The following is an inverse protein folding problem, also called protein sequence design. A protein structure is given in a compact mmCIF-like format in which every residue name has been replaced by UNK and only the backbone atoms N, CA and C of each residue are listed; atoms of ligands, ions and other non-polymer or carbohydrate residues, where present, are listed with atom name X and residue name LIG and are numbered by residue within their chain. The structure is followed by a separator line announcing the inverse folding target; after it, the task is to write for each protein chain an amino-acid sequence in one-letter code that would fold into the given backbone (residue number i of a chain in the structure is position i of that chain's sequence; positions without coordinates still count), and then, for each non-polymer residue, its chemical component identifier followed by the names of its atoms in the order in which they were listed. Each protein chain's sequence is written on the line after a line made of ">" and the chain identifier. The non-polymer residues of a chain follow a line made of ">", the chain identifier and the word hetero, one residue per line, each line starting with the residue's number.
data_IF_946427270792
#
_entry.id   IF_946427270792
#
_cell.length_a   1.000
_cell.length_b   1.000
_cell.length_c   1.000
_cell.angle_alpha   90.00
_cell.angle_beta   90.00
_cell.angle_gamma   90.00
#
_symmetry.space_group_name_H-M   'P 1'
#
loop_
_entity.id
_entity.type
_entity.pdbx_description
1 polymer ?
#
# COMPACT_ATOMS: atom_id res chain seq x y z
N UNK A 1 -31.64 61.61 25.59
CA UNK A 1 -30.80 62.88 24.10
C UNK A 1 -31.34 61.55 23.04
N UNK A 2 -32.09 61.28 22.09
CA UNK A 2 -32.30 62.17 20.93
C UNK A 2 -31.40 61.91 19.97
N UNK A 3 -31.24 61.90 18.44
CA UNK A 3 -32.42 61.73 17.75
C UNK A 3 -32.10 61.10 16.29
N UNK A 4 -32.61 60.64 15.57
CA UNK A 4 -32.66 61.11 13.83
C UNK A 4 -31.71 60.68 12.78
N UNK A 5 -31.60 60.68 11.51
CA UNK A 5 -32.44 60.40 10.64
C UNK A 5 -31.92 60.05 9.25
N UNK A 6 -31.65 59.64 8.48
CA UNK A 6 -33.24 59.29 7.62
C UNK A 6 -32.71 58.35 6.34
N UNK A 7 -33.65 57.59 6.08
CA UNK A 7 -34.51 57.86 4.45
C UNK A 7 -33.70 57.26 3.35
N UNK A 8 -34.31 56.19 2.98
CA UNK A 8 -35.84 55.65 2.00
C UNK A 8 -35.56 55.94 0.49
N UNK A 9 -35.67 54.74 -0.16
CA UNK A 9 -36.80 54.73 -1.00
C UNK A 9 -37.19 52.93 -1.08
N UNK A 10 -37.93 52.23 -0.92
CA UNK A 10 -38.95 51.90 -1.74
C UNK A 10 -38.59 51.15 -2.98
N UNK A 11 -39.59 50.42 -3.32
CA UNK A 11 -40.81 49.89 -3.31
C UNK A 11 -40.91 48.43 -4.29
N UNK A 12 -41.67 47.16 -3.61
CA UNK A 12 -42.69 46.03 -4.14
C UNK A 12 -42.40 45.49 -5.86
N UNK A 13 -42.18 44.39 -5.86
CA UNK A 13 -43.17 43.32 -5.57
C UNK A 13 -44.56 43.34 -6.82
N UNK A 14 -44.87 42.01 -7.54
CA UNK A 14 -45.88 41.78 -7.67
C UNK A 14 -45.87 40.35 -8.73
N UNK A 15 -46.52 39.23 -8.16
CA UNK A 15 -46.75 38.02 -8.60
C UNK A 15 -48.15 37.60 -9.37
N UNK A 16 -47.95 36.87 -10.53
CA UNK A 16 -49.01 36.81 -11.15
C UNK A 16 -49.19 35.63 -11.44
N UNK A 17 -50.46 34.45 -11.83
CA UNK A 17 -50.09 32.83 -12.75
C UNK A 17 -50.57 32.36 -13.38
N UNK A 18 -50.75 31.21 -14.37
CA UNK A 18 -51.48 30.71 -14.50
C UNK A 18 -51.88 30.75 -15.98
N UNK A 19 -51.63 30.34 -16.83
CA UNK A 19 -52.93 29.12 -17.56
C UNK A 19 -52.02 28.07 -18.55
N UNK A 20 -52.96 26.71 -18.65
CA UNK A 20 -52.55 26.14 -19.80
C UNK A 20 -53.35 26.09 -20.70
N UNK A 21 -53.30 25.87 -22.29
CA UNK A 21 -54.50 25.65 -23.16
C UNK A 21 -53.87 24.48 -24.05
N UNK A 22 -54.10 23.72 -24.37
CA UNK A 22 -53.32 22.56 -25.43
C UNK A 22 -54.91 23.43 -27.11
N UNK A 23 -54.00 22.64 -27.96
CA UNK A 23 -54.47 21.99 -29.05
C UNK A 23 -53.93 22.03 -30.42
N UNK A 24 -53.61 20.81 -31.01
CA UNK A 24 -54.00 20.56 -32.65
C UNK A 24 -53.02 21.01 -33.41
N UNK A 25 -52.24 20.14 -34.09
CA UNK A 25 -52.50 19.53 -35.42
C UNK A 25 -51.79 20.27 -36.36
N UNK A 26 -50.55 19.52 -37.41
CA UNK A 26 -50.80 19.43 -38.96
C UNK A 26 -49.86 18.88 -39.26
N UNK A 27 -50.26 16.99 -40.00
CA UNK A 27 -49.16 15.98 -40.51
C UNK A 27 -48.16 17.00 -42.03
N UNK A 28 -47.35 15.80 -42.37
CA UNK A 28 -46.60 15.11 -43.28
C UNK A 28 -46.06 14.53 -43.04
N UNK A 29 -45.36 13.03 -43.60
CA UNK A 29 -45.79 12.47 -44.14
C UNK A 29 -44.70 10.91 -44.02
N UNK A 30 -45.28 9.58 -43.69
CA UNK A 30 -44.47 8.78 -43.63
C UNK A 30 -43.52 7.80 -44.94
N UNK A 31 -42.15 7.70 -44.61
CA UNK A 31 -42.08 6.44 -45.35
C UNK A 31 -40.87 5.69 -44.15
N UNK A 32 -41.22 4.56 -43.97
CA UNK A 32 -41.70 3.33 -44.32
C UNK A 32 -40.80 1.94 -44.68
N UNK A 33 -40.13 1.71 -43.81
CA UNK A 33 -38.90 0.41 -44.20
C UNK A 33 -38.67 -0.69 -42.69
N UNK A 34 -38.53 -1.61 -42.80
CA UNK A 34 -39.54 -2.86 -41.83
C UNK A 34 -38.59 -2.62 -40.51
N UNK A 35 -39.13 -2.90 -39.59
CA UNK A 35 -38.60 -3.91 -38.38
C UNK A 35 -37.50 -5.45 -38.96
N UNK A 36 -37.00 -6.00 -38.17
CA UNK A 36 -36.72 -7.31 -37.59
C UNK A 36 -36.55 -7.48 -35.90
N UNK A 37 -37.40 -7.60 -35.23
CA UNK A 37 -37.14 -8.48 -33.91
C UNK A 37 -35.85 -8.67 -33.36
N UNK A 38 -36.31 -7.74 -32.15
CA UNK A 38 -35.53 -7.82 -30.73
C UNK A 38 -35.12 -9.34 -30.56
N UNK A 39 -34.02 -9.83 -30.49
CA UNK A 39 -32.98 -10.79 -29.38
C UNK A 39 -32.70 -9.69 -28.38
N UNK A 40 -33.39 -10.13 -27.26
CA UNK A 40 -32.64 -9.35 -25.93
C UNK A 40 -31.32 -10.43 -25.44
N UNK A 41 -30.24 -9.85 -25.21
CA UNK A 41 -29.51 -10.60 -23.94
C UNK A 41 -29.48 -9.06 -23.07
N UNK A 42 -29.68 -9.64 -21.85
CA UNK A 42 -29.31 -8.88 -20.86
C UNK A 42 -27.93 -8.81 -20.34
N UNK A 43 -27.52 -8.14 -20.62
CA UNK A 43 -26.32 -7.82 -19.86
C UNK A 43 -26.40 -6.79 -18.68
N UNK A 44 -26.10 -7.80 -17.77
CA UNK A 44 -25.83 -7.22 -15.84
C UNK A 44 -25.12 -5.98 -16.05
N UNK A 45 -25.36 -4.57 -15.45
CA UNK A 45 -24.31 -4.01 -15.41
C UNK A 45 -23.64 -4.18 -14.05
N UNK A 46 -22.51 -4.50 -13.82
CA UNK A 46 -21.71 -5.10 -12.85
C UNK A 46 -21.16 -3.31 -12.20
N UNK A 47 -22.90 -3.10 -11.10
CA UNK A 47 -22.34 -2.28 -10.49
C UNK A 47 -22.03 -2.29 -9.16
N UNK A 48 -20.46 -1.57 -8.90
CA UNK A 48 -20.28 -1.75 -7.84
C UNK A 48 -20.25 -2.20 -6.42
N UNK A 49 -20.23 -3.70 -6.42
CA UNK A 49 -20.48 -3.83 -4.75
C UNK A 49 -19.76 -2.90 -3.78
N UNK A 50 -20.48 -2.26 -2.87
CA UNK A 50 -19.93 -1.50 -1.58
C UNK A 50 -20.25 -2.77 -0.92
N UNK A 51 -18.85 -2.66 -0.43
CA UNK A 51 -18.91 -4.02 0.83
C UNK A 51 -18.62 -2.97 1.98
N UNK A 52 -20.55 -3.38 2.75
CA UNK A 52 -19.93 -2.53 3.80
C UNK A 52 -19.46 -2.94 5.21
N UNK A 53 -19.12 -2.03 5.55
CA UNK A 53 -18.17 -2.55 7.06
C UNK A 53 -18.90 -3.38 7.77
N UNK A 54 -18.81 -3.92 8.86
CA UNK A 54 -18.98 -5.29 9.33
C UNK A 54 -20.32 -5.10 9.95
N UNK A 55 -21.61 -5.52 9.55
CA UNK A 55 -22.62 -6.02 10.26
C UNK A 55 -22.38 -7.03 11.84
N UNK A 56 -21.57 -6.27 12.24
CA UNK A 56 -21.06 -7.16 13.99
C UNK A 56 -22.33 -6.05 14.44
N UNK A 57 -23.52 -7.09 15.13
CA UNK A 57 -24.35 -6.16 16.43
C UNK A 57 -23.56 -5.25 17.40
N UNK A 58 -22.48 -5.11 17.26
CA UNK A 58 -21.49 -4.05 18.07
C UNK A 58 -20.57 -2.97 17.29
N UNK A 59 -20.46 -1.79 17.87
CA UNK A 59 -19.89 -0.33 16.99
C UNK A 59 -18.69 -1.17 17.69
N UNK A 60 -17.32 -1.31 16.92
CA UNK A 60 -16.05 -1.28 16.75
C UNK A 60 -15.25 0.39 17.61
N UNK A 61 -15.00 0.18 18.67
CA UNK A 61 -14.61 1.24 19.62
C UNK A 61 -12.82 1.69 19.16
N UNK A 62 -12.44 1.01 18.80
CA UNK A 62 -10.92 1.19 17.84
C UNK A 62 -9.91 0.17 17.85
N UNK A 63 -8.78 0.65 17.29
CA UNK A 63 -7.87 -0.45 16.74
C UNK A 63 -6.87 -0.09 16.42
N UNK A 64 -5.47 -1.04 16.36
CA UNK A 64 -4.37 -0.58 15.97
C UNK A 64 -3.93 -1.18 14.75
N UNK A 65 -2.79 -0.54 14.09
CA UNK A 65 -2.08 -1.04 12.59
C UNK A 65 -0.56 -1.32 13.24
N UNK A 66 0.00 -2.13 13.11
CA UNK A 66 1.54 -2.69 13.10
C UNK A 66 2.38 -3.14 11.96
N UNK A 67 3.39 -3.16 11.92
CA UNK A 67 4.06 -3.42 10.49
C UNK A 67 5.18 -2.83 9.94
N UNK A 68 5.04 -2.98 8.61
CA UNK A 68 6.52 -2.42 7.81
C UNK A 68 5.64 -1.58 6.73
N UNK A 69 6.19 -1.40 5.75
CA UNK A 69 6.31 -0.62 4.64
C UNK A 69 4.54 -0.94 3.96
N UNK A 70 4.47 -2.26 3.73
CA UNK A 70 2.99 -2.82 3.13
C UNK A 70 2.00 -2.25 3.98
N UNK A 71 1.94 -2.37 5.49
CA UNK A 71 0.87 -1.42 6.27
C UNK A 71 0.88 -0.25 6.35
N UNK A 72 2.03 0.45 6.39
CA UNK A 72 2.00 2.19 6.94
C UNK A 72 1.82 2.22 5.35
N UNK A 73 1.89 1.80 4.11
CA UNK A 73 1.73 2.36 2.59
C UNK A 73 2.14 3.56 2.31
N UNK A 74 3.59 2.91 1.84
CA UNK A 74 4.49 4.02 1.50
C UNK A 74 4.52 4.52 0.25
N UNK A 75 4.18 5.41 -0.04
CA UNK A 75 4.21 6.29 -0.76
C UNK A 75 2.81 6.69 -1.70
N UNK A 76 1.63 6.45 -0.88
CA UNK A 76 0.14 6.80 -1.12
C UNK A 76 -0.37 7.92 -0.71
N UNK A 77 0.82 9.07 -0.83
CA UNK A 77 0.12 10.35 -0.32
C UNK A 77 0.59 10.79 0.78
N UNK A 78 0.88 11.71 1.37
CA UNK A 78 0.58 12.50 2.72
C UNK A 78 0.08 13.59 2.86
N UNK A 79 0.08 14.59 3.93
CA UNK A 79 -0.79 15.36 3.88
C UNK A 79 0.35 16.94 3.79
N UNK A 80 1.24 17.01 5.03
CA UNK A 80 1.92 17.99 5.06
C UNK A 80 3.34 17.82 4.57
N UNK A 81 4.30 16.94 5.81
CA UNK A 81 5.46 15.87 5.66
C UNK A 81 5.29 14.97 5.73
N UNK A 82 6.09 14.11 5.03
CA UNK A 82 6.24 12.78 5.40
C UNK A 82 6.53 12.58 6.67
N UNK A 83 5.95 11.64 7.27
CA UNK A 83 7.14 11.04 8.58
C UNK A 83 7.66 10.14 8.52
N UNK A 84 8.89 9.86 9.14
CA UNK A 84 9.93 9.27 9.09
C UNK A 84 9.38 7.51 9.10
N UNK A 85 8.14 7.59 9.19
CA UNK A 85 7.54 6.01 8.73
C UNK A 85 6.83 5.70 7.40
N UNK A 86 6.77 7.16 7.10
CA UNK A 86 6.15 6.79 5.76
C UNK A 86 4.56 6.58 5.58
N UNK A 87 3.92 6.95 6.79
CA UNK A 87 2.50 7.17 7.06
C UNK A 87 1.91 7.50 5.30
N UNK A 88 1.13 6.27 4.54
CA UNK A 88 0.08 6.43 3.73
C UNK A 88 -0.92 7.21 4.39
N UNK A 89 -1.99 8.13 3.38
CA UNK A 89 -3.16 8.44 3.49
C UNK A 89 -4.16 7.13 3.03
N UNK A 90 -3.68 6.45 1.50
CA UNK A 90 -4.03 5.72 1.40
C UNK A 90 -3.86 4.29 1.60
N UNK A 91 -2.89 3.88 2.35
CA UNK A 91 -2.76 2.76 3.74
C UNK A 91 -3.90 2.00 3.53
N UNK A 92 -4.09 0.49 3.91
CA UNK A 92 -5.49 0.20 3.88
C UNK A 92 -5.32 0.19 5.35
N UNK A 93 -5.11 0.51 6.22
CA UNK A 93 -5.34 0.19 7.65
C UNK A 93 -6.04 1.77 7.90
N UNK A 94 -5.77 3.10 7.34
CA UNK A 94 -6.21 4.34 7.28
C UNK A 94 -7.52 4.24 6.29
N UNK A 95 -7.96 3.48 5.29
CA UNK A 95 -8.99 3.20 4.29
C UNK A 95 -9.59 2.43 5.66
N UNK A 96 -9.50 1.81 6.50
CA UNK A 96 -10.21 1.02 7.50
C UNK A 96 -10.88 1.93 8.32
N UNK A 97 -9.73 2.73 9.14
CA UNK A 97 -10.05 3.88 9.65
C UNK A 97 -11.24 4.80 9.36
N UNK A 98 -11.14 4.62 8.36
CA UNK A 98 -11.92 6.11 7.40
C UNK A 98 -13.54 5.44 7.13
N UNK A 99 -13.06 4.14 6.83
CA UNK A 99 -14.31 3.46 6.68
C UNK A 99 -15.27 3.47 8.06
N UNK A 100 -14.52 3.06 9.30
CA UNK A 100 -15.13 2.47 10.46
C UNK A 100 -15.63 3.73 11.32
N UNK A 101 -14.63 5.17 10.82
CA UNK A 101 -15.35 6.49 11.49
C UNK A 101 -16.61 6.88 10.83
N UNK A 102 -16.42 6.81 9.25
CA UNK A 102 -17.95 7.55 8.38
C UNK A 102 -19.12 6.57 8.75
N UNK A 103 -18.79 4.72 9.11
CA UNK A 103 -20.37 4.33 9.69
C UNK A 103 -20.47 4.55 10.77
N UNK A 104 -19.38 4.52 11.81
CA UNK A 104 -20.13 4.70 12.99
C UNK A 104 -19.93 6.20 13.55
N UNK A 105 -20.19 7.30 13.11
CA UNK A 105 -21.09 8.95 13.01
C UNK A 105 -20.40 9.85 13.53
N UNK A 106 -18.31 9.61 12.98
CA UNK A 106 -18.04 10.74 12.68
C UNK A 106 -16.21 10.25 13.04
N UNK A 107 -15.56 11.20 12.62
CA UNK A 107 -13.88 11.11 12.93
C UNK A 107 -13.30 10.36 14.64
N UNK A 108 -13.90 11.19 15.21
CA UNK A 108 -13.84 10.47 16.98
C UNK A 108 -14.50 9.10 17.39
N UNK A 109 -15.76 8.81 16.47
CA UNK A 109 -15.57 7.48 16.98
C UNK A 109 -14.90 6.13 16.92
N UNK A 110 -14.38 6.03 16.41
CA UNK A 110 -13.23 5.00 16.57
C UNK A 110 -11.69 5.72 16.92
N UNK A 111 -11.13 4.65 17.54
CA UNK A 111 -9.64 5.19 17.83
C UNK A 111 -8.92 4.62 17.11
N UNK A 112 -8.12 5.00 16.75
CA UNK A 112 -7.24 4.08 15.95
C UNK A 112 -5.72 5.18 15.84
N UNK A 113 -4.53 3.87 16.06
CA UNK A 113 -3.18 4.03 16.31
C UNK A 113 -2.65 3.53 15.40
N UNK A 114 -1.79 4.15 14.68
CA UNK A 114 -1.17 3.74 13.18
C UNK A 114 0.80 3.60 13.59
N UNK A 115 0.96 2.46 14.05
CA UNK A 115 2.25 2.47 14.81
C UNK A 115 3.39 1.57 13.24
N UNK A 116 2.40 1.30 12.31
CA UNK A 116 2.99 0.65 11.11
C UNK A 116 4.45 1.74 10.93
N UNK A 117 6.16 0.67 10.54
CA UNK A 117 7.16 1.90 9.79
C UNK A 117 7.42 1.32 8.92
N UNK A 118 7.51 1.81 7.97
CA UNK A 118 8.73 1.26 6.76
C UNK A 118 10.24 1.09 7.28
N UNK A 119 11.00 0.38 6.61
CA UNK A 119 12.29 -1.01 7.43
C UNK A 119 11.64 -1.64 8.66
N UNK A 120 10.69 -1.58 8.96
CA UNK A 120 10.54 -2.47 10.13
C UNK A 120 10.60 -4.05 10.06
N UNK A 121 11.05 -4.61 10.97
CA UNK A 121 11.44 -5.97 11.25
C UNK A 121 10.33 -6.41 11.85
N UNK A 122 10.65 -8.05 12.23
CA UNK A 122 10.55 -8.12 13.95
C UNK A 122 10.81 -7.98 15.04
N UNK A 123 12.08 -8.03 15.05
CA UNK A 123 12.98 -7.20 16.13
C UNK A 123 12.30 -5.79 16.58
N UNK A 124 11.77 -5.20 15.59
CA UNK A 124 11.31 -3.86 15.29
C UNK A 124 10.02 -3.63 16.44
N UNK A 125 9.03 -4.87 16.01
CA UNK A 125 7.66 -5.09 16.67
C UNK A 125 7.85 -5.37 18.04
N UNK A 126 8.61 -6.09 18.71
CA UNK A 126 8.81 -6.53 19.16
C UNK A 126 9.56 -5.46 20.63
N UNK A 127 9.02 -6.17 22.20
CA UNK A 127 9.03 -5.17 23.51
C UNK A 127 10.53 -4.76 23.11
N UNK A 128 11.09 -3.40 24.10
CA UNK A 128 12.37 -3.33 24.31
C UNK A 128 13.92 -2.92 23.46
N UNK A 129 13.23 -2.60 22.59
CA UNK A 129 13.93 -2.06 21.09
C UNK A 129 13.72 -0.29 21.27
N UNK A 130 14.60 0.65 20.61
CA UNK A 130 14.03 1.97 20.85
C UNK A 130 13.18 1.75 19.49
N UNK A 131 12.96 1.38 18.55
CA UNK A 131 12.02 1.52 17.60
C UNK A 131 10.56 0.64 17.38
N UNK A 132 10.02 -0.03 19.29
CA UNK A 132 9.37 -1.11 19.54
C UNK A 132 7.70 0.04 19.69
N UNK A 133 6.97 -0.95 18.47
CA UNK A 133 5.63 -0.68 18.31
C UNK A 133 4.87 -1.44 19.44
N UNK A 134 5.11 -2.09 19.88
CA UNK A 134 4.56 -3.34 21.10
C UNK A 134 4.86 -1.95 22.15
N UNK A 135 5.63 -1.46 22.61
CA UNK A 135 6.00 -0.16 23.62
C UNK A 135 5.13 1.12 23.34
N UNK A 136 5.34 1.17 22.06
CA UNK A 136 4.39 2.61 21.64
C UNK A 136 3.16 2.46 21.76
N UNK A 137 2.53 1.17 21.58
CA UNK A 137 1.04 1.20 21.84
C UNK A 137 0.30 1.68 23.02
N UNK A 138 -0.29 2.55 22.96
CA UNK A 138 -1.11 3.11 23.95
C UNK A 138 -2.75 2.27 24.23
N UNK A 139 -2.14 1.35 25.14
CA UNK A 139 -2.93 0.96 26.10
C UNK A 139 -4.47 1.73 26.82
N UNK A 140 -4.56 2.45 26.66
CA UNK A 140 -5.05 3.22 27.34
C UNK A 140 -6.49 4.24 26.32
N UNK A 141 -5.81 3.84 25.28
CA UNK A 141 -7.27 3.75 23.85
C UNK A 141 -7.89 3.03 23.77
N UNK A 142 -8.82 2.83 23.26
CA UNK A 142 -9.56 1.43 22.83
C UNK A 142 -9.01 0.75 21.98
N UNK A 143 -8.91 -0.37 21.99
CA UNK A 143 -8.32 -1.44 20.93
C UNK A 143 -9.30 -2.72 20.77
N UNK A 144 -10.19 -2.78 19.66
CA UNK A 144 -10.59 -3.96 19.56
C UNK A 144 -10.29 -5.39 19.00
N UNK A 145 -9.08 -4.79 18.18
CA UNK A 145 -8.52 -5.25 17.14
C UNK A 145 -7.38 -5.01 16.65
N UNK A 146 -6.40 -5.66 16.24
CA UNK A 146 -4.28 -5.09 15.00
C UNK A 146 -5.22 -5.71 13.85
N UNK A 147 -4.39 -4.82 13.06
CA UNK A 147 -4.15 -4.79 11.95
C UNK A 147 -2.10 -5.35 12.07
N UNK A 148 -1.58 -6.32 10.85
CA UNK A 148 -0.04 -6.67 10.74
C UNK A 148 0.04 -6.72 9.14
N UNK A 149 1.27 -6.22 9.12
CA UNK A 149 2.02 -6.74 7.99
C UNK A 149 3.08 -6.95 7.95
N UNK A 150 4.39 -8.03 7.80
CA UNK A 150 5.34 -8.22 8.72
C UNK A 150 6.51 -9.16 8.37
N UNK A 151 7.64 -8.91 8.10
CA UNK A 151 8.41 -9.92 7.07
C UNK A 151 9.27 -9.65 6.18
N UNK A 152 9.22 -8.93 5.46
CA UNK A 152 9.53 -8.87 4.13
C UNK A 152 11.30 -8.12 4.53
N UNK A 153 11.45 -7.36 5.57
CA UNK A 153 12.68 -6.66 6.00
C UNK A 153 13.78 -7.90 6.56
N UNK A 154 12.78 -9.11 7.71
CA UNK A 154 13.63 -10.08 8.02
C UNK A 154 14.30 -10.85 6.96
N UNK A 155 13.92 -11.06 6.21
CA UNK A 155 13.91 -12.38 4.91
C UNK A 155 14.89 -12.06 4.06
N UNK A 156 15.81 -10.48 4.16
CA UNK A 156 16.36 -10.18 3.30
C UNK A 156 15.58 -9.52 1.53
N UNK A 157 14.56 -9.21 1.51
CA UNK A 157 14.26 -9.10 0.30
C UNK A 157 14.93 -8.06 -0.67
N UNK A 158 15.36 -6.62 0.00
CA UNK A 158 16.24 -5.37 -0.38
C UNK A 158 17.18 -5.88 -1.23
N UNK A 159 18.13 -7.47 -0.42
CA UNK A 159 19.18 -7.79 -1.37
C UNK A 159 18.80 -8.41 -2.69
N UNK A 160 18.09 -8.99 -2.87
CA UNK A 160 17.05 -9.51 -4.02
C UNK A 160 16.89 -8.33 -4.74
N UNK A 161 15.85 -7.26 -4.53
CA UNK A 161 16.07 -6.56 -5.21
C UNK A 161 16.50 -5.75 -6.09
N UNK A 162 17.60 -5.49 -4.82
CA UNK A 162 19.22 -4.48 -5.37
C UNK A 162 19.78 -5.50 -6.25
N UNK A 163 20.00 -6.62 -6.24
CA UNK A 163 21.09 -7.60 -6.97
C UNK A 163 20.30 -8.09 -8.32
N UNK A 164 19.26 -8.99 -8.15
CA UNK A 164 18.45 -9.09 -9.43
C UNK A 164 17.38 -7.74 -10.34
N UNK A 165 17.06 -6.34 -9.48
CA UNK A 165 16.25 -5.78 -10.41
C UNK A 165 16.90 -4.36 -10.74
N UNK A 166 17.39 -4.06 -9.65
CA UNK A 166 17.54 -2.47 -9.57
C UNK A 166 19.26 -2.19 -9.78
N UNK A 167 19.82 -3.06 -9.25
CA UNK A 167 21.25 -2.63 -9.31
C UNK A 167 21.76 -1.20 -8.70
N UNK A 168 20.87 -0.92 -7.68
CA UNK A 168 21.26 0.62 -6.89
C UNK A 168 22.81 0.99 -6.71
N UNK A 169 23.56 0.09 -6.03
CA UNK A 169 24.69 0.17 -5.88
C UNK A 169 25.58 -0.38 -7.46
N UNK A 170 24.71 -0.43 -8.63
CA UNK A 170 25.55 -1.07 -9.92
C UNK A 170 26.23 -2.66 -9.52
N UNK A 171 27.08 -2.23 -10.41
CA UNK A 171 27.95 -4.15 -10.63
C UNK A 171 28.49 -4.29 -8.71
N UNK A 172 28.78 -3.29 -8.17
CA UNK A 172 28.65 -3.76 -6.82
C UNK A 172 27.50 -4.43 -6.04
N UNK A 173 26.21 -4.11 -6.30
CA UNK A 173 25.39 -5.02 -5.56
C UNK A 173 25.26 -6.46 -5.37
N UNK A 174 26.35 -6.82 -5.67
CA UNK A 174 26.14 -8.49 -5.43
C UNK A 174 26.17 -9.19 -6.97
N UNK A 175 25.60 -10.53 -6.86
CA UNK A 175 25.17 -11.55 -8.03
C UNK A 175 23.45 -11.85 -7.29
N UNK A 176 22.82 -11.67 -8.61
CA UNK A 176 21.59 -11.95 -8.11
C UNK A 176 20.87 -13.27 -7.53
N UNK A 177 22.28 -14.92 -8.22
CA UNK A 177 21.86 -16.11 -7.66
C UNK A 177 22.39 -16.05 -5.96
N UNK A 178 23.43 -15.12 -5.63
CA UNK A 178 23.91 -15.51 -4.53
C UNK A 178 22.46 -14.58 -3.38
N UNK A 179 22.17 -13.84 -3.77
CA UNK A 179 20.92 -13.30 -2.99
C UNK A 179 19.68 -13.77 -3.21
N UNK A 180 19.50 -14.63 -4.35
CA UNK A 180 18.14 -15.69 -4.45
C UNK A 180 18.62 -16.81 -3.31
N UNK A 181 19.96 -17.27 -3.12
CA UNK A 181 20.34 -18.40 -2.13
C UNK A 181 20.09 -17.91 -0.98
N UNK A 182 20.55 -16.80 -0.62
CA UNK A 182 20.64 -16.32 1.03
C UNK A 182 18.44 -15.99 1.31
N UNK A 183 18.12 -15.55 0.36
CA UNK A 183 16.87 -15.37 0.74
C UNK A 183 15.91 -16.90 1.04
N UNK A 184 16.66 -18.25 0.45
CA UNK A 184 15.85 -18.99 0.60
C UNK A 184 16.02 -19.59 1.63
N UNK A 185 17.51 -19.70 1.83
CA UNK A 185 18.01 -20.06 3.12
C UNK A 185 17.58 -19.10 4.75
N UNK A 186 17.18 -18.01 4.31
CA UNK A 186 16.45 -17.14 5.34
C UNK A 186 14.85 -18.01 5.72
N UNK A 187 14.06 -17.77 4.69
CA UNK A 187 12.80 -18.01 4.41
C UNK A 187 12.83 -19.95 5.02
N UNK A 188 14.04 -20.93 4.61
CA UNK A 188 13.71 -22.06 4.85
C UNK A 188 13.96 -22.50 6.31
N UNK A 189 14.82 -21.21 7.32
CA UNK A 189 14.97 -21.64 8.62
C UNK A 189 13.63 -21.51 9.25
N UNK A 190 13.20 -21.85 11.01
CA UNK A 190 12.71 -21.77 11.23
C UNK A 190 12.67 -19.87 12.38
N UNK A 191 13.57 -19.43 12.26
CA UNK A 191 13.60 -18.21 13.02
C UNK A 191 12.97 -17.01 12.90
N UNK A 192 12.60 -17.24 11.96
CA UNK A 192 11.34 -15.72 11.23
C UNK A 192 9.78 -16.41 12.13
N UNK A 193 9.96 -17.43 11.86
CA UNK A 193 8.29 -18.05 12.12
C UNK A 193 8.49 -17.86 13.41
N UNK A 194 9.25 -18.24 15.05
CA UNK A 194 9.59 -18.22 15.87
C UNK A 194 9.11 -16.54 16.33
N UNK A 195 9.78 -15.89 15.64
CA UNK A 195 10.29 -14.27 16.05
C UNK A 195 8.77 -13.32 15.93
N UNK A 196 7.96 -14.37 14.33
CA UNK A 196 6.64 -13.97 14.07
C UNK A 196 5.42 -14.03 15.24
N UNK A 197 5.51 -15.63 15.47
CA UNK A 197 5.03 -16.32 16.19
C UNK A 197 4.98 -15.35 17.83
N UNK A 198 6.12 -14.56 18.45
CA UNK A 198 6.65 -14.09 19.80
C UNK A 198 5.56 -12.99 19.47
N UNK A 199 6.15 -12.03 18.25
CA UNK A 199 5.43 -10.30 17.69
C UNK A 199 4.10 -10.65 18.11
N UNK A 200 3.02 -11.95 17.62
CA UNK A 200 1.56 -12.13 17.66
C UNK A 200 1.56 -12.25 18.97
N UNK A 201 2.17 -12.83 19.85
CA UNK A 201 1.56 -13.38 21.32
C UNK A 201 2.21 -11.71 22.51
N UNK A 202 3.00 -11.08 21.78
CA UNK A 202 3.15 -10.10 23.00
C UNK A 202 2.41 -8.93 22.09
N UNK A 203 1.46 -8.71 21.30
CA UNK A 203 0.88 -8.02 20.51
C UNK A 203 -0.46 -8.20 21.76
N UNK A 204 -1.22 -9.72 21.18
CA UNK A 204 -2.14 -10.18 22.26
C UNK A 204 -2.11 -9.79 23.75
N UNK A 205 -0.74 -9.87 24.34
CA UNK A 205 -0.67 -10.06 25.71
C UNK A 205 -0.56 -7.88 26.03
N UNK A 206 -0.03 -7.53 25.54
CA UNK A 206 -0.22 -5.94 25.45
C UNK A 206 -1.30 -5.48 25.48
N UNK A 207 -2.32 -5.68 24.89
CA UNK A 207 -3.86 -5.32 24.83
C UNK A 207 -4.76 -6.08 25.80
N UNK A 208 -4.27 -7.09 26.46
CA UNK A 208 -4.98 -7.86 27.37
C UNK A 208 -5.91 -8.95 27.11
N UNK A 209 -5.84 -9.11 25.36
CA UNK A 209 -6.93 -9.34 24.99
C UNK A 209 -7.63 -10.84 25.27
N UNK A 210 -6.72 -11.53 25.84
CA UNK A 210 -7.44 -12.61 26.34
C UNK A 210 -7.76 -12.63 27.97
N UNK A 211 -7.91 -12.08 28.65
CA UNK A 211 -8.57 -11.12 29.12
C UNK A 211 -10.10 -10.32 28.93
N UNK A 212 -10.29 -10.33 28.22
CA UNK A 212 -11.52 -9.49 27.47
C UNK A 212 -12.57 -10.41 27.21
N UNK A 213 -14.04 -10.50 28.18
CA UNK A 213 -14.67 -11.58 28.15
C UNK A 213 -15.87 -11.44 26.99
N UNK A 214 -15.58 -10.45 26.43
CA UNK A 214 -16.29 -10.16 24.83
C UNK A 214 -15.59 -10.40 23.72
N UNK A 215 -14.06 -10.78 23.45
CA UNK A 215 -13.83 -10.30 22.82
C UNK A 215 -13.66 -12.36 22.29
N UNK A 216 -14.88 -12.58 21.76
CA UNK A 216 -15.21 -13.99 21.12
C UNK A 216 -14.52 -14.54 19.61
N UNK A 217 -14.06 -13.68 19.03
CA UNK A 217 -13.70 -13.72 17.45
C UNK A 217 -11.61 -12.88 17.46
N UNK A 218 -11.53 -13.45 16.05
CA UNK A 218 -10.63 -13.24 15.56
C UNK A 218 -9.68 -11.81 16.45
N UNK A 219 -8.75 -11.45 16.80
CA UNK A 219 -8.30 -10.15 17.26
C UNK A 219 -7.05 -9.42 16.85
N UNK A 220 -6.47 -10.39 15.79
CA UNK A 220 -5.13 -10.02 15.08
C UNK A 220 -5.36 -10.61 13.57
N UNK A 221 -5.00 -9.57 12.75
CA UNK A 221 -5.50 -9.65 11.23
C UNK A 221 -3.74 -9.62 11.01
N UNK A 222 -3.51 -10.63 10.49
CA UNK A 222 -2.20 -10.70 9.45
C UNK A 222 -2.03 -10.82 7.99
N UNK A 223 -1.45 -9.54 7.10
CA UNK A 223 -1.63 -9.74 5.51
C UNK A 223 -0.59 -10.32 5.37
N UNK A 224 -0.44 -11.07 4.18
CA UNK A 224 0.45 -11.85 3.33
C UNK A 224 1.10 -10.46 2.63
N UNK A 225 1.72 -11.08 1.47
CA UNK A 225 2.17 -10.53 0.30
C UNK A 225 1.58 -10.75 -1.29
N UNK A 226 1.79 -9.80 -1.68
CA UNK A 226 1.43 -10.14 -3.65
C UNK A 226 3.03 -10.67 -4.47
N UNK A 227 2.60 -11.06 -5.28
CA UNK A 227 3.74 -11.71 -6.43
C UNK A 227 3.74 -10.14 -7.21
N UNK A 228 4.66 -10.29 -7.60
CA UNK A 228 5.30 -8.97 -8.31
C UNK A 228 4.83 -8.73 -10.06
N UNK A 229 4.95 -10.04 -10.16
CA UNK A 229 5.03 -10.35 -12.03
C UNK A 229 4.04 -11.60 -12.11
N UNK A 230 3.72 -10.89 -13.65
CA UNK A 230 3.24 -12.28 -14.06
C UNK A 230 4.00 -12.81 -15.04
N UNK A 231 4.35 -14.41 -14.43
CA UNK A 231 5.29 -15.23 -15.09
C UNK A 231 4.96 -16.06 -16.03
N UNK A 232 3.62 -15.87 -16.52
CA UNK A 232 3.18 -16.74 -17.95
C UNK A 232 4.13 -16.00 -19.12
N UNK A 233 3.71 -14.98 -19.07
CA UNK A 233 4.32 -14.44 -20.55
C UNK A 233 6.06 -13.93 -20.75
N UNK A 234 6.06 -13.74 -21.90
CA UNK A 234 7.41 -13.90 -22.69
C UNK A 234 8.22 -12.24 -23.09
N UNK A 235 7.29 -11.28 -22.77
CA UNK A 235 6.88 -10.32 -23.27
C UNK A 235 7.95 -9.35 -22.75
N UNK A 236 8.19 -9.83 -21.04
CA UNK A 236 9.11 -8.75 -19.88
C UNK A 236 10.48 -9.35 -20.44
N UNK A 237 10.84 -10.22 -20.93
CA UNK A 237 11.91 -11.02 -20.91
C UNK A 237 13.13 -10.02 -21.27
N UNK A 238 13.01 -9.37 -21.99
CA UNK A 238 14.28 -7.93 -22.63
C UNK A 238 13.62 -6.82 -21.62
N UNK A 239 13.43 -6.61 -20.95
CA UNK A 239 12.61 -5.64 -20.19
C UNK A 239 13.80 -5.43 -19.44
N UNK A 240 14.12 -4.46 -18.07
CA UNK A 240 14.82 -3.56 -16.87
C UNK A 240 14.20 -2.63 -16.29
N UNK A 241 14.12 -3.01 -15.34
CA UNK A 241 13.99 -1.85 -13.86
C UNK A 241 15.16 -1.38 -13.57
N UNK A 242 16.43 -1.89 -14.19
CA UNK A 242 17.61 -1.06 -13.51
C UNK A 242 17.62 0.35 -13.63
N UNK A 243 18.42 0.79 -12.55
CA UNK A 243 18.73 2.35 -12.43
C UNK A 243 19.70 2.56 -13.40
N UNK A 244 20.45 2.29 -13.38
CA UNK A 244 22.02 2.21 -14.62
C UNK A 244 21.45 1.58 -16.05
N UNK A 245 22.21 1.93 -16.83
CA UNK A 245 22.05 1.65 -18.24
C UNK A 245 22.70 -0.02 -18.39
N UNK A 246 22.03 -1.03 -19.47
CA UNK A 246 21.98 -2.48 -19.18
C UNK A 246 21.99 -2.69 -17.94
N UNK A 247 20.71 -2.12 -16.97
CA UNK A 247 20.77 -3.37 -16.04
C UNK A 247 20.01 -4.98 -16.00
N UNK A 248 20.12 -5.59 -15.36
CA UNK A 248 19.27 -6.99 -15.13
C UNK A 248 17.90 -6.83 -16.11
N UNK A 249 17.85 -8.30 -16.74
CA UNK A 249 16.66 -8.50 -17.36
C UNK A 249 15.72 -9.40 -16.53
N UNK A 250 14.40 -8.71 -17.06
CA UNK A 250 13.31 -9.34 -15.75
C UNK A 250 12.90 -10.92 -17.06
N UNK A 251 13.68 -11.51 -17.14
CA UNK A 251 13.91 -13.13 -17.39
C UNK A 251 12.30 -13.67 -16.92
N UNK A 252 12.12 -14.57 -17.86
CA UNK A 252 10.79 -15.38 -17.07
C UNK A 252 11.08 -16.44 -15.71
N UNK A 253 12.71 -16.86 -15.90
CA UNK A 253 13.35 -17.51 -14.80
C UNK A 253 13.45 -16.50 -13.51
N UNK A 254 13.62 -15.69 -13.78
CA UNK A 254 14.00 -14.60 -12.53
C UNK A 254 12.53 -14.30 -12.15
N UNK A 255 11.91 -14.02 -12.76
CA UNK A 255 10.29 -13.40 -12.11
C UNK A 255 9.47 -14.70 -11.69
N UNK A 256 9.75 -16.38 -11.93
CA UNK A 256 8.85 -17.48 -11.43
C UNK A 256 9.85 -17.79 -10.11
N UNK A 257 11.80 -17.18 -10.21
CA UNK A 257 11.88 -17.70 -8.77
C UNK A 257 11.83 -16.50 -7.91
N UNK A 258 11.55 -14.97 -8.11
CA UNK A 258 10.97 -14.52 -7.20
C UNK A 258 9.65 -14.07 -6.72
N UNK A 259 8.41 -14.87 -7.52
CA UNK A 259 6.65 -15.13 -7.37
C UNK A 259 7.27 -16.20 -6.46
N UNK A 260 7.67 -17.51 -6.74
CA UNK A 260 8.44 -18.43 -5.30
C UNK A 260 8.76 -18.25 -4.26
N UNK A 261 9.64 -17.30 -4.29
CA UNK A 261 9.79 -16.67 -2.89
C UNK A 261 9.00 -15.85 -2.12
N UNK A 262 7.75 -15.16 -2.71
CA UNK A 262 6.66 -14.46 -2.17
C UNK A 262 5.45 -15.45 -1.13
N UNK A 263 6.00 -16.54 -2.26
CA UNK A 263 4.34 -17.75 -1.96
C UNK A 263 5.53 -18.76 -0.94
N UNK A 264 6.94 -18.99 -0.68
CA UNK A 264 7.31 -19.55 0.89
C UNK A 264 7.33 -18.61 1.65
N UNK A 265 7.10 -17.22 1.56
CA UNK A 265 7.00 -16.16 2.82
C UNK A 265 5.37 -16.36 3.39
N UNK A 266 4.37 -16.20 2.03
CA UNK A 266 3.61 -16.23 2.89
C UNK A 266 2.89 -17.82 3.77
N UNK A 267 3.26 -18.67 2.97
CA UNK A 267 3.30 -20.18 3.96
C UNK A 267 4.14 -19.69 4.97
N UNK A 268 4.88 -19.36 5.67
CA UNK A 268 5.45 -19.03 7.01
C UNK A 268 5.09 -18.37 7.61
N UNK A 269 4.01 -16.94 7.07
CA UNK A 269 3.65 -16.28 7.63
C UNK A 269 2.21 -16.93 7.85
N UNK A 270 1.93 -17.51 7.08
CA UNK A 270 0.34 -18.30 7.49
C UNK A 270 0.79 -19.67 9.01
N UNK A 271 2.16 -20.28 8.93
CA UNK A 271 2.24 -20.97 9.32
C UNK A 271 2.76 -20.58 10.98
N UNK A 272 3.10 -19.60 11.51
CA UNK A 272 3.16 -18.63 12.29
C UNK A 272 1.81 -18.59 13.00
N UNK A 273 0.67 -18.02 12.33
CA UNK A 273 -0.25 -17.76 12.40
C UNK A 273 -0.93 -18.67 12.97
N UNK A 274 -1.28 -20.41 12.20
CA UNK A 274 -1.33 -21.83 12.32
C UNK A 274 -0.61 -22.13 13.98
N UNK A 275 0.52 -21.85 14.13
CA UNK A 275 1.31 -22.22 15.27
C UNK A 275 0.41 -21.43 16.86
N UNK A 276 0.41 -20.02 16.64
CA UNK A 276 -0.22 -18.59 17.48
C UNK A 276 -1.75 -19.74 17.70
N UNK A 277 -2.41 -19.53 16.73
CA UNK A 277 -3.93 -20.54 17.15
C UNK A 277 -3.69 -21.83 17.71
N UNK A 278 -2.98 -22.84 17.12
CA UNK A 278 -2.81 -24.31 18.05
C UNK A 278 -2.86 -23.78 19.20
N UNK A 279 -2.36 -22.79 20.41
CA UNK A 279 -2.41 -22.23 21.64
C UNK A 279 -3.55 -22.01 22.30
N UNK A 280 -4.60 -21.84 21.37
CA UNK A 280 -6.15 -21.39 21.74
C UNK A 280 -7.02 -22.14 21.58
N UNK A 281 -8.28 -21.98 22.17
CA UNK A 281 -9.35 -22.79 22.11
C UNK A 281 -9.98 -22.78 21.01
N UNK A 282 -9.84 -21.06 20.47
CA UNK A 282 -10.59 -20.71 19.32
C UNK A 282 -9.33 -19.83 18.59
N UNK A 283 -9.38 -19.83 17.14
CA UNK A 283 -8.34 -18.72 16.59
C UNK A 283 -8.70 -17.23 17.33
N UNK A 284 -7.45 -16.90 17.61
CA UNK A 284 -7.36 -15.47 17.77
C UNK A 284 -6.90 -14.81 16.17
N UNK A 285 -6.18 -15.19 15.19
CA UNK A 285 -5.41 -14.83 14.70
C UNK A 285 -5.84 -15.10 13.05
N UNK A 286 -6.28 -14.42 12.36
CA UNK A 286 -6.41 -14.78 10.91
C UNK A 286 -5.14 -14.23 10.12
N UNK A 287 -5.07 -14.94 9.42
CA UNK A 287 -3.95 -15.24 7.99
C UNK A 287 -4.85 -14.21 6.85
N UNK A 288 -4.55 -13.24 5.88
CA UNK A 288 -5.49 -12.84 4.96
C UNK A 288 -4.71 -12.77 3.56
N UNK A 289 -4.87 -14.19 2.86
CA UNK A 289 -4.12 -13.55 1.35
C UNK A 289 -4.78 -13.24 0.25
N UNK A 290 -4.04 -12.22 -0.28
CA UNK A 290 -4.83 -11.25 -1.07
C UNK A 290 -4.01 -11.54 -2.42
N UNK A 291 -3.15 -12.40 -2.70
CA UNK A 291 -2.21 -12.13 -3.90
C UNK A 291 -3.01 -12.67 -4.98
N UNK A 292 -4.18 -13.36 -4.96
CA UNK A 292 -4.74 -13.68 -6.52
C UNK A 292 -5.96 -12.14 -6.80
N UNK A 293 -6.22 -11.42 -5.93
CA UNK A 293 -6.30 -10.41 -6.31
C UNK A 293 -5.82 -9.22 -7.26
N UNK A 294 -4.32 -9.44 -6.95
CA UNK A 294 -3.39 -8.86 -8.14
C UNK A 294 -3.25 -9.18 -9.14
N UNK A 295 -3.57 -10.61 -9.99
CA UNK A 295 -3.30 -11.13 -10.87
C UNK A 295 -4.22 -10.17 -12.02
N UNK A 296 -3.39 -10.37 -13.20
CA UNK A 296 -4.10 -8.84 -14.21
C UNK A 296 -3.41 -7.39 -13.89
N UNK A 297 -3.13 -7.46 -12.79
CA UNK A 297 -2.22 -5.61 -11.87
C UNK A 297 -0.91 -6.00 -11.67
N UNK A 298 0.36 -6.94 -12.15
CA UNK A 298 1.01 -7.04 -12.02
C UNK A 298 2.12 -6.35 -12.54
N UNK A 299 3.16 -6.44 -12.35
CA UNK A 299 4.35 -5.89 -13.59
C UNK A 299 4.32 -7.23 -14.87
N UNK A 300 4.83 -6.86 -16.04
CA UNK A 300 4.73 -8.05 -17.19
C UNK A 300 3.85 -9.02 -17.36
N UNK A 301 2.28 -7.99 -17.26
CA UNK A 301 1.00 -8.12 -17.96
C UNK A 301 0.85 -8.55 -19.12
N UNK A 302 -0.25 -9.25 -19.58
CA UNK A 302 -0.44 -9.95 -21.01
C UNK A 302 -0.66 -8.04 -21.80
N UNK A 303 0.52 -7.98 -22.96
CA UNK A 303 -0.10 -6.53 -24.04
C UNK A 303 1.03 -5.74 -22.95
N UNK A 304 1.72 -5.58 -21.65
CA UNK A 304 1.95 -4.21 -21.46
C UNK A 304 4.08 -4.07 -21.75
N UNK A 305 4.30 -3.17 -22.41
CA UNK A 305 5.30 -3.42 -22.56
C UNK A 305 6.34 -2.57 -21.46
N UNK A 306 7.18 -3.43 -20.62
CA UNK A 306 8.19 -2.48 -19.21
C UNK A 306 9.11 -2.13 -19.57
N UNK A 307 9.56 -1.28 -18.54
CA UNK A 307 8.33 -0.35 -17.64
C UNK A 307 7.61 1.01 -18.38
N UNK A 308 6.26 0.57 -17.61
CA UNK A 308 5.22 1.68 -18.44
C UNK A 308 4.79 2.22 -17.10
N UNK A 309 5.27 3.72 -16.93
CA UNK A 309 5.10 4.51 -16.07
C UNK A 309 3.64 5.50 -16.31
N UNK A 310 2.99 5.25 -17.50
CA UNK A 310 1.54 5.93 -17.58
C UNK A 310 0.47 4.63 -17.60
N UNK A 311 0.86 3.55 -17.41
CA UNK A 311 0.21 2.63 -16.91
C UNK A 311 -0.36 3.10 -15.18
N UNK A 312 -2.17 2.95 -15.53
CA UNK A 312 -2.63 2.88 -14.22
C UNK A 312 -3.12 1.84 -13.07
N UNK A 313 -3.75 1.07 -14.25
CA UNK A 313 -4.22 -0.15 -13.26
C UNK A 313 -3.58 -1.33 -13.05
N UNK A 314 -1.66 -0.99 -12.78
CA UNK A 314 -0.63 -1.65 -11.90
C UNK A 314 -0.82 -1.43 -10.31
N UNK A 315 -1.09 -2.12 -9.74
CA UNK A 315 -1.11 -2.26 -8.53
C UNK A 315 0.29 -1.55 -7.53
N UNK A 316 1.44 -2.10 -8.09
CA UNK A 316 2.46 -1.74 -8.01
C UNK A 316 3.26 -0.50 -8.21
N UNK A 317 4.03 0.27 -7.41
CA UNK A 317 4.78 0.94 -7.52
C UNK A 317 6.23 1.09 -8.44
N UNK A 318 6.17 1.69 -9.93
CA UNK A 318 7.67 1.83 -10.56
C UNK A 318 8.41 2.62 -9.53
N UNK A 319 9.91 2.57 -10.18
CA UNK A 319 11.00 3.27 -9.02
C UNK A 319 10.54 4.89 -9.78
N UNK A 320 9.75 6.14 -8.97
CA UNK A 320 9.14 7.42 -8.73
C UNK A 320 8.12 7.33 -9.75
N UNK A 321 7.01 6.29 -10.34
CA UNK A 321 6.10 5.74 -10.33
C UNK A 321 5.05 6.67 -9.92
N UNK A 322 3.90 7.56 -10.32
CA UNK A 322 2.67 8.24 -9.77
C UNK A 322 1.78 6.87 -8.78
N UNK A 323 1.50 7.55 -7.93
CA UNK A 323 0.21 6.88 -7.42
C UNK A 323 -1.54 6.54 -8.29
N UNK A 324 -1.75 5.58 -8.60
CA UNK A 324 -3.38 5.51 -9.06
C UNK A 324 -4.75 5.72 -7.77
N UNK A 325 -4.61 6.42 -6.97
CA UNK A 325 -5.80 7.13 -5.88
C UNK A 325 -6.79 7.19 -7.07
N UNK A 326 -8.37 6.94 -7.05
CA UNK A 326 -9.14 7.69 -7.42
C UNK A 326 -9.68 8.95 -7.72
N UNK A 327 -9.95 9.68 -8.79
CA UNK A 327 -10.38 11.13 -8.84
C UNK A 327 -10.79 10.90 -7.68
N UNK A 328 -10.88 12.45 -7.05
CA UNK A 328 -11.36 12.48 -5.47
C UNK A 328 -11.05 12.25 -4.65
N UNK A 329 -10.21 11.22 -4.44
CA UNK A 329 -9.28 10.96 -3.52
C UNK A 329 -7.97 11.27 -3.26
N UNK A 330 -7.24 12.18 -4.56
CA UNK A 330 -6.20 12.93 -4.79
C UNK A 330 -6.17 13.65 -3.54
N UNK A 331 -5.51 13.53 -2.62
CA UNK A 331 -5.28 14.75 -1.23
C UNK A 331 -3.55 15.38 -2.49
N UNK A 332 -3.86 16.44 -2.29
CA UNK A 332 -2.61 17.06 -3.00
C UNK A 332 -1.54 16.52 -2.57
N UNK A 333 -1.00 15.43 -3.70
CA UNK A 333 0.26 15.18 -3.78
C UNK A 333 1.50 16.68 -4.01
N UNK A 334 2.43 16.48 -2.73
CA UNK A 334 3.00 17.70 -2.75
C UNK A 334 3.76 17.43 -4.22
N UNK A 335 2.91 18.93 -5.05
CA UNK A 335 3.58 19.11 -6.59
C UNK A 335 5.07 19.88 -6.04
N UNK A 336 5.64 19.90 -5.19
CA UNK A 336 7.21 19.96 -4.81
C UNK A 336 7.51 18.90 -4.95
N UNK A 337 8.29 18.44 -5.49
CA UNK A 337 9.55 17.41 -5.80
C UNK A 337 10.77 17.91 -4.94
N UNK A 338 10.47 17.71 -3.50
CA UNK A 338 11.67 17.47 -2.55
C UNK A 338 12.37 17.64 -2.80
N UNK A 339 13.62 18.30 -3.15
CA UNK A 339 15.28 18.13 -3.56
C UNK A 339 15.63 17.66 -2.20
N UNK A 340 16.51 16.78 -1.86
CA UNK A 340 17.11 16.47 -0.68
C UNK A 340 18.17 17.64 -0.81
N UNK A 341 18.64 18.48 0.28
CA UNK A 341 19.41 19.34 0.04
C UNK A 341 21.03 18.34 -0.21
N UNK A 342 21.90 19.22 -1.30
CA UNK A 342 22.91 18.99 -1.69
C UNK A 342 24.08 18.30 -0.53
N UNK A 343 23.72 19.45 1.01
CA UNK A 343 24.44 19.19 1.93
C UNK A 343 24.04 18.09 3.37
N UNK A 344 22.60 16.99 2.40
CA UNK A 344 22.24 15.95 3.26
C UNK A 344 23.17 14.88 3.68
N UNK A 345 22.77 14.17 4.31
CA UNK A 345 24.24 13.42 4.86
C UNK A 345 23.50 11.71 4.11
N UNK A 346 22.41 11.81 3.44
CA UNK A 346 22.05 10.36 2.35
C UNK A 346 22.75 10.84 1.03
N UNK A 347 23.35 11.67 1.24
CA UNK A 347 24.15 11.58 -0.58
C UNK A 347 25.61 11.78 -0.30
N UNK A 348 25.93 12.05 0.50
CA UNK A 348 27.64 11.56 1.07
C UNK A 348 27.92 10.32 0.92
N UNK A 349 28.58 9.72 0.12
CA UNK A 349 28.96 8.22 -0.47
C UNK A 349 29.67 7.88 1.03
N UNK A 350 30.63 8.66 1.40
CA UNK A 350 31.85 8.26 2.16
C UNK A 350 30.98 7.94 3.73
N UNK A 351 29.42 8.17 4.30
CA UNK A 351 29.09 8.67 5.27
C UNK A 351 27.59 7.79 5.73
N UNK A 352 27.13 8.44 4.25
CA UNK A 352 25.89 7.52 4.52
C UNK A 352 25.18 6.67 5.05
N UNK A 353 26.05 5.39 4.38
CA UNK A 353 25.94 3.57 4.81
C UNK A 353 25.49 3.64 6.24
N UNK A 354 26.39 4.10 7.35
CA UNK A 354 26.19 4.36 8.55
C UNK A 354 24.18 4.34 8.51
N UNK A 355 23.73 5.44 8.80
CA UNK A 355 22.52 6.11 8.97
C UNK A 355 21.21 5.31 8.28
N UNK A 356 21.81 5.04 6.67
CA UNK A 356 20.87 4.36 6.00
C UNK A 356 20.53 3.02 6.49
N UNK A 357 21.81 2.46 6.65
CA UNK A 357 21.34 0.89 7.30
C UNK A 357 20.67 0.86 8.37
N UNK A 358 20.98 1.53 9.67
CA UNK A 358 19.93 2.00 10.66
C UNK A 358 18.76 2.41 10.89
N UNK A 359 18.92 3.15 9.77
CA UNK A 359 17.03 3.27 9.46
C UNK A 359 16.34 2.17 9.33
N UNK A 360 16.69 1.29 8.53
CA UNK A 360 15.83 0.23 7.53
C UNK A 360 14.92 0.53 6.94
N UNK A 361 15.10 1.64 6.13
CA UNK A 361 14.40 2.35 4.96
C UNK A 361 15.31 1.64 3.84
N UNK A 362 14.66 1.21 3.14
CA UNK A 362 15.81 0.53 1.69
C UNK A 362 15.48 2.03 0.53
N UNK A 363 14.61 2.78 0.80
CA UNK A 363 15.14 4.02 -0.39
C UNK A 363 16.08 4.50 0.56
N UNK A 364 16.28 5.07 1.63
CA UNK A 364 17.70 5.65 2.39
C UNK A 364 18.74 4.81 1.96
N UNK A 365 18.59 3.64 2.09
CA UNK A 365 20.08 2.86 1.61
C UNK A 365 20.00 2.94 0.33
N UNK A 366 18.92 2.55 -0.80
CA UNK A 366 19.09 2.59 -2.21
C UNK A 366 19.69 4.12 -2.97
N UNK A 367 19.45 5.64 -1.88
CA UNK A 367 19.64 6.78 -2.48
C UNK A 367 21.28 6.41 -2.15
N UNK A 368 21.88 6.06 -1.07
CA UNK A 368 23.28 6.05 -0.63
C UNK A 368 24.16 5.24 -1.57
N UNK A 369 23.64 3.67 -1.47
CA UNK A 369 24.19 3.31 -2.75
C UNK A 369 24.47 3.45 -4.44
N UNK A 370 23.53 4.57 -4.45
CA UNK A 370 23.33 5.36 -5.98
C UNK A 370 24.92 6.39 -5.94
N UNK A 371 24.85 6.92 -4.45
CA UNK A 371 25.87 7.77 -4.44
C UNK A 371 27.47 6.88 -4.44
N UNK A 372 27.35 5.65 -4.03
CA UNK A 372 28.67 5.64 -3.11
C UNK A 372 29.04 4.30 -4.99
N UNK A 373 28.23 4.25 -5.58
CA UNK A 373 28.48 3.80 -7.21
C UNK A 373 28.81 4.84 -8.15
N UNK A 374 28.06 6.16 -7.80
CA UNK A 374 28.56 7.54 -8.91
C UNK A 374 29.79 7.51 -8.41
N UNK A 375 30.61 7.93 -7.29
CA UNK A 375 31.54 7.82 -6.48
C UNK A 375 32.44 7.31 -7.34
N UNK A 376 32.30 5.77 -6.87
CA UNK A 376 33.49 4.66 -7.64
C UNK A 376 33.28 4.65 -9.58
N UNK A 377 32.86 4.94 -9.40
CA UNK A 377 32.18 5.05 -11.26
C UNK A 377 32.12 6.03 -11.97
N UNK A 378 32.28 6.82 -12.24
CA UNK A 378 31.55 8.62 -12.83
C UNK A 378 31.02 8.21 -13.94
N UNK A 379 31.53 7.47 -14.95
CA UNK A 379 30.88 6.95 -16.11
C UNK A 379 29.73 6.42 -16.31
N UNK A 380 28.88 5.79 -14.61
CA UNK A 380 27.78 5.25 -14.86
C UNK A 380 26.78 6.03 -15.56
N UNK A 381 25.90 5.91 -16.38
CA UNK A 381 24.64 6.50 -16.86
C UNK A 381 23.76 5.47 -15.92
N UNK A 382 22.46 6.82 -15.98
CA UNK A 382 21.36 6.22 -15.67
C UNK A 382 20.80 5.49 -16.65
N UNK A 383 19.54 4.52 -16.22
CA UNK A 383 18.80 4.09 -17.96
C UNK A 383 17.50 4.78 -18.17
N UNK A 384 17.22 5.91 -17.40
CA UNK A 384 16.56 7.23 -17.98
C UNK A 384 16.83 8.34 -17.74
N UNK A 385 16.64 9.21 -18.53
CA UNK A 385 17.42 11.26 -18.45
C UNK A 385 16.60 11.63 -17.54
N UNK A 386 15.00 11.24 -17.13
CA UNK A 386 14.54 11.97 -16.28
C UNK A 386 15.32 11.43 -14.90
N UNK A 387 15.86 10.17 -14.96
CA UNK A 387 16.53 9.92 -13.43
C UNK A 387 17.61 10.76 -12.77
N UNK A 388 17.99 11.96 -14.11
CA UNK A 388 19.26 12.38 -13.90
C UNK A 388 19.50 13.82 -14.34
N UNK A 389 18.01 14.66 -14.28
CA UNK A 389 17.82 16.44 -14.54
C UNK A 389 18.44 16.73 -13.52
N UNK A 390 19.66 17.29 -13.89
CA UNK A 390 21.04 17.96 -13.44
C UNK A 390 20.90 18.44 -12.14
N UNK A 391 22.08 17.72 -11.17
CA UNK A 391 22.87 18.49 -10.00
C UNK A 391 21.87 18.47 -8.83
N UNK A 392 19.99 17.68 -8.89
CA UNK A 392 19.23 17.30 -7.81
C UNK A 392 19.40 16.25 -7.95
N UNK A 393 20.05 15.25 -7.97
CA UNK A 393 19.76 13.83 -7.73
C UNK A 393 19.49 13.06 -7.20
N UNK A 394 18.51 13.60 -5.73
CA UNK A 394 18.61 13.18 -4.77
C UNK A 394 17.34 13.24 -4.06
N UNK A 395 16.21 12.79 -4.92
CA UNK A 395 14.69 12.78 -4.51
C UNK A 395 14.36 11.84 -3.09
N UNK A 396 13.69 12.06 -2.21
CA UNK A 396 13.65 11.67 -1.23
C UNK A 396 13.03 10.20 -1.24
N UNK A 397 13.58 9.46 0.01
CA UNK A 397 14.21 7.60 -0.08
C UNK A 397 12.30 7.18 -0.32
N UNK A 398 11.30 7.60 0.00
CA UNK A 398 10.32 7.44 -0.58
C UNK A 398 10.03 6.96 -2.48
N UNK A 399 10.75 7.70 -3.34
CA UNK A 399 10.57 7.92 -4.27
C UNK A 399 11.39 6.40 -5.00
N UNK A 400 12.38 5.86 -4.26
CA UNK A 400 12.82 4.56 -4.27
C UNK A 400 12.04 3.94 -3.62
N UNK A 401 12.24 3.74 -2.28
CA UNK A 401 11.64 3.02 -1.18
C UNK A 401 10.17 2.36 -1.51
N UNK A 402 9.55 3.24 -2.29
CA UNK A 402 7.74 2.76 -2.29
C UNK A 402 7.56 1.50 -3.62
N UNK A 403 9.46 1.92 -4.12
CA UNK A 403 8.83 0.49 -5.77
C UNK A 403 8.54 -0.98 -5.24
N UNK A 404 7.86 -1.63 -6.05
CA UNK A 404 7.37 -2.65 -5.33
C UNK A 404 6.12 -2.78 -4.09
N UNK A 405 5.88 -1.63 -3.67
CA UNK A 405 4.72 -1.88 -2.88
C UNK A 405 3.82 -1.41 -3.22
N UNK A 406 2.17 -1.64 -2.69
CA UNK A 406 1.08 -1.56 -3.26
C UNK A 406 0.69 0.26 -3.42
N UNK A 407 -0.08 0.45 -4.52
CA UNK A 407 -0.76 1.66 -4.91
C UNK A 407 -1.87 1.87 -4.14
N UNK A 408 -2.51 3.17 -4.05
CA UNK A 408 -3.78 3.32 -3.72
C UNK A 408 -4.76 2.36 -4.24
N UNK A 409 -4.83 1.67 -5.25
CA UNK A 409 -5.78 0.63 -5.60
C UNK A 409 -5.03 -0.75 -5.20
N UNK A 410 -4.26 -0.97 -5.28
CA UNK A 410 -3.81 -2.09 -4.71
C UNK A 410 -4.16 -2.34 -2.94
N UNK A 411 -4.02 -1.07 -2.22
CA UNK A 411 -4.48 -1.02 -1.01
C UNK A 411 -6.02 -1.19 -0.32
N UNK A 412 -6.76 -0.52 -1.32
CA UNK A 412 -8.58 -0.16 -1.04
C UNK A 412 -8.49 -2.17 -0.91
N UNK A 413 -7.77 -2.62 -2.52
CA UNK A 413 -7.80 -4.79 -2.54
C UNK A 413 -7.34 -5.41 -1.12
N UNK A 414 -6.44 -4.99 -0.86
CA UNK A 414 -6.05 -5.62 0.49
C UNK A 414 -6.94 -5.36 1.43
N UNK A 415 -7.61 -4.08 2.09
CA UNK A 415 -8.77 -3.92 2.71
C UNK A 415 -9.99 -4.78 2.31
N UNK A 416 -10.28 -4.74 1.40
CA UNK A 416 -11.65 -5.16 0.80
C UNK A 416 -11.43 -7.08 0.89
N UNK A 417 -10.38 -7.44 0.83
CA UNK A 417 -10.27 -8.79 1.36
C UNK A 417 -10.00 -8.74 2.60
N UNK A 418 -9.57 -8.03 3.55
CA UNK A 418 -9.38 -8.07 5.19
C UNK A 418 -11.17 -7.83 5.29
N UNK A 419 -11.92 -6.90 4.97
CA UNK A 419 -13.52 -7.55 4.91
C UNK A 419 -14.04 -8.24 4.70
N UNK A 420 -13.84 -8.98 3.41
CA UNK A 420 -14.12 -10.43 3.21
C UNK A 420 -13.80 -11.35 4.55
N UNK A 421 -12.75 -11.36 4.85
CA UNK A 421 -12.00 -12.53 5.90
C UNK A 421 -12.89 -12.73 6.87
N UNK A 422 -12.91 -10.93 7.57
CA UNK A 422 -14.09 -10.71 8.23
C UNK A 422 -15.22 -10.98 8.55
N UNK A 423 -16.12 -11.05 7.47
CA UNK A 423 -17.25 -11.55 7.31
C UNK A 423 -17.18 -12.78 7.07
N UNK A 424 -16.91 -13.77 6.79
CA UNK A 424 -16.90 -15.29 7.05
C UNK A 424 -16.60 -15.47 8.46
N UNK A 425 -16.23 -14.77 9.36
CA UNK A 425 -15.68 -15.21 10.74
C UNK A 425 -17.62 -15.03 11.51
N UNK A 426 -18.43 -13.79 11.57
CA UNK A 426 -19.94 -14.17 11.83
C UNK A 426 -20.65 -14.27 10.96
N UNK A 427 -20.18 -15.48 9.97
CA UNK A 427 -21.34 -16.16 8.97
C UNK A 427 -21.49 -17.64 9.71
#
# INVERSE_FOLDING_TARGET
>A
MYLTRGLSFLLCAAAAAVTVTATTSHRLRRSGFAEPKAQNVLGDGESARAHSPLASSRARTGFIALGDSYSAGIGTGFEDKEDDCRLGLHAHPRLIASDLAASQGGPNATSFQFLSCTGATTADVLSGGEASQVDAFNTSLPADFALLSLGGNDLGFFGVMNACVFRFYSFYSGTCEEELRHAREQIAGEGFEDRLELVIMEILDRARWEKKPWCVAVIVTVTGYARFFNDATDGCDDMSFGVWWRGPKLKKSLRLQMNALVFAVNAKIKSAVDRVNSKFAKDKVLFVDYDSEFEGHRFCEENVIEPDYNRNDTFFFLVGGRDNARNGTQLKQSTIVETLSPTSALVDPSSCLGPARRSGDWGELALCYMAMAKERAPSLRPAREDLVSQNSMWYVPTYYGKTFHPRSLGHEVIRDKIYEAWSQLDA
#
